data_IF_415726466036
#
_entry.id   IF_415726466036
#
_cell.length_a   1.000
_cell.length_b   1.000
_cell.length_c   1.000
_cell.angle_alpha   90.00
_cell.angle_beta   90.00
_cell.angle_gamma   90.00
#
_symmetry.space_group_name_H-M   'P 1'
#
loop_
_entity.id
_entity.type
_entity.pdbx_description
1 polymer ?
#
# COMPACT_ATOMS: atom_id res chain seq x y z
N UNK A 1 17.34 20.23 -58.42
CA UNK A 1 15.71 20.75 -57.82
C UNK A 1 15.28 19.74 -57.42
N UNK A 2 14.90 18.42 -58.42
CA UNK A 2 13.40 18.18 -58.05
C UNK A 2 14.02 16.91 -57.10
N UNK A 3 15.31 16.35 -57.11
CA UNK A 3 15.94 15.09 -56.15
C UNK A 3 15.57 15.99 -54.64
N UNK A 4 15.84 16.76 -54.37
CA UNK A 4 16.39 17.78 -53.10
C UNK A 4 14.51 17.68 -52.66
N UNK A 5 13.47 18.04 -53.32
CA UNK A 5 12.12 17.70 -52.70
C UNK A 5 11.64 16.47 -52.36
N UNK A 6 12.08 15.68 -53.39
CA UNK A 6 11.55 13.99 -52.41
C UNK A 6 12.36 13.27 -51.36
N UNK A 7 13.50 14.39 -51.01
CA UNK A 7 14.70 13.67 -50.04
C UNK A 7 14.13 14.73 -48.84
N UNK A 8 13.41 15.45 -48.79
CA UNK A 8 12.95 16.43 -47.55
C UNK A 8 11.16 15.99 -47.65
N UNK A 9 10.82 15.26 -48.30
CA UNK A 9 9.46 14.92 -48.64
C UNK A 9 9.67 13.62 -47.76
N UNK A 10 10.35 12.90 -48.02
CA UNK A 10 10.87 11.43 -47.24
C UNK A 10 11.39 11.51 -45.38
N UNK A 11 11.35 12.91 -45.12
CA UNK A 11 12.27 13.00 -43.91
C UNK A 11 11.28 13.60 -42.86
N UNK A 12 10.09 14.07 -43.51
CA UNK A 12 8.51 15.04 -42.98
C UNK A 12 7.68 13.60 -42.60
N UNK A 13 7.87 12.71 -43.33
CA UNK A 13 6.96 11.46 -42.96
C UNK A 13 7.22 10.45 -42.38
N UNK A 14 8.94 10.34 -41.67
CA UNK A 14 9.08 9.88 -40.38
C UNK A 14 8.69 10.65 -38.97
N UNK A 15 8.55 11.70 -39.20
CA UNK A 15 8.59 12.53 -38.01
C UNK A 15 6.85 12.45 -37.59
N UNK A 16 6.42 12.15 -38.27
CA UNK A 16 4.85 11.74 -38.00
C UNK A 16 4.44 10.19 -37.31
N UNK A 17 5.49 9.87 -37.33
CA UNK A 17 5.57 8.58 -36.86
C UNK A 17 6.14 8.16 -35.50
N UNK A 18 6.26 8.95 -34.76
CA UNK A 18 7.19 9.12 -33.36
C UNK A 18 6.24 9.91 -32.66
N UNK A 19 4.92 10.14 -32.35
CA UNK A 19 4.38 9.92 -31.62
C UNK A 19 4.08 8.74 -31.29
N UNK A 20 4.39 7.55 -30.61
CA UNK A 20 4.16 6.87 -29.16
C UNK A 20 2.57 7.73 -27.87
N UNK A 21 1.30 7.00 -28.79
CA UNK A 21 0.43 7.09 -27.84
C UNK A 21 0.84 6.92 -26.41
N UNK A 22 1.81 7.91 -25.77
CA UNK A 22 1.62 7.42 -23.55
C UNK A 22 -0.08 7.43 -23.74
N UNK A 23 -0.62 6.78 -23.97
CA UNK A 23 -2.31 6.47 -23.17
C UNK A 23 -1.89 6.58 -22.12
N UNK A 24 -2.54 7.22 -21.59
CA UNK A 24 -2.86 7.59 -20.01
C UNK A 24 -3.89 6.18 -19.41
N UNK A 25 -3.31 5.09 -19.36
CA UNK A 25 -3.32 3.56 -18.93
C UNK A 25 -5.01 3.55 -17.60
N UNK A 26 -5.55 4.14 -17.68
CA UNK A 26 -6.51 4.00 -16.43
C UNK A 26 -6.83 2.34 -16.26
N UNK A 27 -6.46 2.33 -14.95
CA UNK A 27 -6.71 0.34 -14.49
C UNK A 27 -7.78 0.08 -13.50
N UNK A 28 -8.70 -0.89 -14.01
CA UNK A 28 -10.01 -0.58 -12.72
C UNK A 28 -9.12 -0.89 -11.56
N UNK A 29 -7.91 -1.42 -10.86
CA UNK A 29 -7.65 -1.70 -9.61
C UNK A 29 -6.98 -0.08 -9.29
N UNK A 30 -7.03 0.92 -9.76
CA UNK A 30 -6.87 2.00 -9.37
C UNK A 30 -7.66 2.46 -8.13
N UNK A 31 -7.33 3.36 -7.46
CA UNK A 31 -8.13 4.31 -6.70
C UNK A 31 -8.16 4.11 -4.93
N UNK A 32 -9.05 4.12 -4.12
CA UNK A 32 -8.74 3.77 -2.36
C UNK A 32 -9.10 2.88 -2.03
N UNK A 33 -8.55 1.85 -1.14
CA UNK A 33 -8.92 1.06 -0.30
C UNK A 33 -8.84 1.15 0.61
N UNK A 34 -9.69 -0.24 1.75
CA UNK A 34 -9.56 -0.18 3.27
C UNK A 34 -8.94 -1.41 3.18
N UNK A 35 -8.13 -1.62 4.76
CA UNK A 35 -7.90 -2.90 4.88
C UNK A 35 -9.44 -3.70 5.66
N UNK A 36 -9.48 -4.58 4.95
CA UNK A 36 -10.95 -5.98 5.17
C UNK A 36 -9.94 -6.78 5.99
N UNK A 37 -9.09 -7.55 5.75
CA UNK A 37 -7.89 -8.59 6.22
C UNK A 37 -6.78 -8.31 6.69
N UNK A 38 -6.67 -8.53 8.21
CA UNK A 38 -4.94 -8.55 7.94
C UNK A 38 -4.55 -9.43 9.03
N UNK A 39 -4.20 -11.07 8.33
CA UNK A 39 -3.48 -11.69 8.75
C UNK A 39 -1.84 -11.97 9.59
N UNK A 40 -1.27 -12.35 10.43
CA UNK A 40 -0.18 -12.63 10.49
C UNK A 40 0.10 -14.17 10.25
N UNK A 41 1.31 -14.89 10.48
CA UNK A 41 2.06 -16.28 10.46
C UNK A 41 1.91 -16.83 11.53
N UNK A 42 1.64 -16.28 12.75
CA UNK A 42 1.78 -16.26 14.27
C UNK A 42 1.17 -15.36 15.34
N UNK A 43 0.46 -16.05 15.88
CA UNK A 43 -0.76 -15.46 17.02
C UNK A 43 0.14 -14.94 17.98
N UNK A 44 -0.40 -13.42 18.14
CA UNK A 44 0.12 -12.67 18.93
C UNK A 44 -0.97 -11.87 19.71
N UNK A 45 -0.33 -10.84 20.81
CA UNK A 45 -1.35 -9.91 21.66
C UNK A 45 -1.32 -8.67 21.41
N UNK A 46 -1.25 -8.23 20.57
CA UNK A 46 -1.06 -6.78 20.24
C UNK A 46 -1.75 -5.78 21.28
N UNK A 47 -2.85 -5.92 21.78
CA UNK A 47 -3.92 -5.14 22.50
C UNK A 47 -3.93 -5.08 24.28
N UNK A 48 -3.03 -6.10 24.55
CA UNK A 48 -2.87 -6.33 26.19
C UNK A 48 -4.04 -6.57 26.69
N UNK A 49 -5.15 -7.21 25.76
CA UNK A 49 -6.13 -8.21 26.30
C UNK A 49 -6.38 -9.69 26.83
N UNK A 50 -4.87 -9.95 26.46
CA UNK A 50 -4.45 -11.05 26.94
C UNK A 50 -5.24 -12.99 26.23
N UNK A 51 -5.40 -11.98 24.74
CA UNK A 51 -6.15 -13.11 23.97
C UNK A 51 -4.95 -13.24 22.38
N UNK A 52 -4.42 -13.39 22.45
CA UNK A 52 -3.66 -13.44 21.14
C UNK A 52 -4.31 -14.55 19.86
N UNK A 53 -4.06 -13.86 18.72
CA UNK A 53 -4.74 -13.95 17.73
C UNK A 53 -3.99 -13.77 16.38
N UNK A 54 -4.32 -14.75 15.18
CA UNK A 54 -3.27 -14.37 13.88
C UNK A 54 -4.29 -13.42 13.24
N UNK A 55 -5.38 -13.13 13.72
CA UNK A 55 -6.46 -12.02 13.14
C UNK A 55 -6.20 -10.79 13.86
N UNK A 56 -5.02 -10.06 13.08
CA UNK A 56 -4.85 -8.48 13.50
C UNK A 56 -5.57 -7.65 13.83
N UNK A 57 -6.53 -7.75 13.27
CA UNK A 57 -7.63 -6.62 13.39
C UNK A 57 -8.43 -6.76 14.11
N UNK A 58 -8.43 -7.96 15.20
CA UNK A 58 -8.87 -8.09 16.61
C UNK A 58 -7.78 -7.73 17.70
N UNK A 59 -6.53 -7.52 17.19
CA UNK A 59 -5.55 -7.12 18.17
C UNK A 59 -4.97 -5.65 17.81
N UNK A 60 -5.91 -5.00 17.23
CA UNK A 60 -5.25 -3.58 16.78
C UNK A 60 -6.82 -2.80 17.44
N UNK A 61 -6.20 -1.88 18.40
CA UNK A 61 -7.35 -1.08 18.70
C UNK A 61 -8.22 -0.45 17.04
N UNK A 62 -9.65 -0.72 17.43
CA UNK A 62 -10.90 -0.19 16.71
C UNK A 62 -10.98 1.15 16.07
N UNK A 63 -10.10 2.04 17.43
CA UNK A 63 -10.13 3.53 16.94
C UNK A 63 -9.06 3.67 16.04
N UNK A 64 -8.21 2.98 15.46
CA UNK A 64 -7.31 3.05 14.47
C UNK A 64 -8.17 3.13 13.34
N UNK A 65 -8.54 1.96 12.71
CA UNK A 65 -9.04 2.28 11.59
C UNK A 65 -10.43 2.92 11.51
N UNK A 66 -11.33 3.28 12.98
CA UNK A 66 -12.67 4.12 12.74
C UNK A 66 -12.22 5.74 11.65
N UNK A 67 -10.92 5.87 12.03
CA UNK A 67 -10.65 7.02 11.79
C UNK A 67 -10.01 7.26 10.52
N UNK A 68 -10.42 6.01 9.34
CA UNK A 68 -9.45 6.08 8.48
C UNK A 68 -10.32 6.28 7.32
N UNK A 69 -10.00 7.33 6.10
CA UNK A 69 -10.42 7.31 4.88
C UNK A 69 -10.46 6.35 4.29
N UNK A 70 -9.09 6.15 3.79
CA UNK A 70 -8.83 4.52 3.16
C UNK A 70 -7.25 4.84 3.79
N UNK A 71 -7.12 3.23 3.77
CA UNK A 71 -5.77 2.74 4.28
C UNK A 71 -4.52 2.19 2.66
N UNK A 72 -5.10 2.36 1.60
CA UNK A 72 -4.11 2.21 0.56
C UNK A 72 -4.66 3.64 -0.90
N UNK A 73 -3.98 3.79 -1.56
CA UNK A 73 -4.44 4.85 -2.42
C UNK A 73 -3.08 4.56 -3.96
N UNK A 74 -3.96 3.72 -4.92
CA UNK A 74 -3.23 3.83 -6.11
C UNK A 74 -3.80 4.42 -7.15
N UNK A 75 -2.54 5.54 -7.72
CA UNK A 75 -2.60 6.49 -8.47
C UNK A 75 -2.29 6.44 -10.46
N UNK A 76 -2.48 6.88 -11.17
CA UNK A 76 -3.64 7.57 -11.26
C UNK A 76 -4.43 7.21 -11.60
N UNK A 77 -6.03 7.96 -10.74
CA UNK A 77 -7.70 7.20 -10.88
C UNK A 77 -8.51 8.70 -11.42
N UNK A 78 -9.56 8.69 -10.78
CA UNK A 78 -10.43 10.20 -11.51
C UNK A 78 -10.31 11.07 -10.24
N UNK A 79 -9.84 10.88 -9.53
CA UNK A 79 -9.63 11.96 -8.30
C UNK A 79 -8.40 12.82 -8.13
N UNK A 80 -7.09 12.35 -9.06
CA UNK A 80 -6.02 12.96 -9.09
C UNK A 80 -5.64 13.54 -10.37
N UNK A 81 -5.47 15.37 -10.58
CA UNK A 81 -5.06 15.58 -11.17
C UNK A 81 -3.57 15.37 -11.99
N UNK A 82 -2.56 14.13 -11.42
CA UNK A 82 -1.37 13.78 -12.10
C UNK A 82 -1.88 12.57 -12.48
N UNK A 83 -1.00 12.13 -13.19
CA UNK A 83 -0.48 10.54 -14.39
C UNK A 83 0.55 9.72 -13.67
N UNK A 84 0.83 10.52 -12.36
CA UNK A 84 2.05 9.72 -11.51
C UNK A 84 1.43 8.70 -11.11
N UNK A 85 2.06 7.51 -11.78
CA UNK A 85 1.92 5.63 -10.89
C UNK A 85 2.71 5.92 -9.73
N UNK A 86 1.54 6.44 -8.66
CA UNK A 86 1.97 5.88 -7.18
C UNK A 86 1.22 5.51 -6.50
N UNK A 87 1.84 4.51 -5.46
CA UNK A 87 1.31 3.69 -4.90
C UNK A 87 1.60 4.54 -3.26
N UNK A 88 0.19 4.52 -2.31
CA UNK A 88 0.44 5.06 -0.96
C UNK A 88 -0.15 4.15 0.28
N UNK A 89 0.36 3.61 1.17
CA UNK A 89 0.18 2.72 2.33
C UNK A 89 -0.33 3.98 3.30
N UNK A 90 -1.02 3.49 3.95
CA UNK A 90 -1.15 3.49 5.16
C UNK A 90 -1.72 2.70 6.56
N UNK A 91 -1.02 2.22 7.09
CA UNK A 91 -0.48 0.70 8.11
C UNK A 91 -0.32 0.98 9.44
N UNK A 92 -1.00 0.27 10.31
CA UNK A 92 -1.18 0.25 11.54
C UNK A 92 0.47 0.43 12.28
N UNK A 93 1.00 1.37 12.79
CA UNK A 93 2.19 1.44 13.75
C UNK A 93 1.79 1.55 14.91
N UNK A 94 2.44 0.38 15.59
CA UNK A 94 2.02 0.34 17.31
C UNK A 94 3.27 1.34 18.24
N UNK A 95 2.51 2.10 18.83
CA UNK A 95 3.50 2.81 20.07
C UNK A 95 3.45 2.22 21.26
N UNK A 96 4.60 2.38 22.08
CA UNK A 96 4.46 1.50 23.31
C UNK A 96 4.51 2.81 24.06
N UNK A 97 3.83 3.18 25.35
CA UNK A 97 3.77 4.34 26.05
C UNK A 97 4.10 3.97 27.15
N UNK A 98 5.31 4.47 28.23
CA UNK A 98 5.96 4.45 29.52
C UNK A 98 5.17 5.26 30.21
N UNK A 99 4.19 5.52 31.16
CA UNK A 99 4.18 6.47 32.37
C UNK A 99 5.54 6.89 32.61
N UNK A 100 6.26 5.44 33.22
CA UNK A 100 7.52 6.14 33.78
C UNK A 100 8.65 4.65 33.21
N UNK A 101 9.68 5.26 32.75
CA UNK A 101 10.99 4.18 32.59
C UNK A 101 11.32 3.33 33.93
N UNK A 102 10.65 3.37 34.82
CA UNK A 102 10.89 2.57 35.78
C UNK A 102 9.31 1.75 36.42
N UNK A 103 7.88 1.83 35.28
CA UNK A 103 6.73 1.11 35.89
C UNK A 103 6.72 0.59 34.99
N UNK A 104 6.77 -0.97 35.06
CA UNK A 104 6.51 -1.67 34.56
C UNK A 104 4.88 -1.77 33.65
N UNK A 105 4.25 -0.89 33.49
CA UNK A 105 2.83 -0.75 33.34
C UNK A 105 2.90 0.22 31.49
N UNK A 106 3.23 -0.03 30.85
CA UNK A 106 3.43 0.04 29.37
C UNK A 106 1.67 0.07 28.87
N UNK A 107 1.15 1.35 28.26
CA UNK A 107 0.05 1.28 27.65
C UNK A 107 0.36 1.36 26.09
N UNK A 108 -0.62 0.54 25.32
CA UNK A 108 -0.36 0.61 24.02
C UNK A 108 -1.18 1.07 23.66
N UNK A 109 -0.70 1.88 22.05
CA UNK A 109 -1.61 2.86 21.32
C UNK A 109 -1.04 2.67 19.57
N UNK A 110 -1.88 2.89 18.80
CA UNK A 110 -1.44 2.72 17.18
C UNK A 110 -2.14 4.27 16.64
N UNK A 111 -0.82 4.68 15.82
CA UNK A 111 -1.03 5.60 15.10
C UNK A 111 -0.46 5.22 13.56
N UNK A 112 -1.17 6.06 12.31
CA UNK A 112 -1.09 6.12 11.06
C UNK A 112 0.40 6.57 10.59
N UNK A 113 1.05 5.09 9.81
CA UNK A 113 2.64 5.45 9.37
C UNK A 113 2.11 5.30 7.74
N UNK A 114 1.98 6.24 7.77
CA UNK A 114 2.32 6.33 5.61
C UNK A 114 3.58 6.41 5.16
N UNK A 115 3.57 5.61 3.75
CA UNK A 115 4.83 5.70 2.88
C UNK A 115 3.81 5.58 1.58
N UNK A 116 4.59 6.52 0.34
CA UNK A 116 4.37 5.97 -1.29
C UNK A 116 5.73 6.04 -1.33
N UNK A 117 5.76 5.20 -2.94
CA UNK A 117 6.62 4.98 -3.91
C UNK A 117 5.75 4.93 -5.66
N UNK A 118 6.40 5.02 -6.07
CA UNK A 118 6.41 4.28 -8.03
C UNK A 118 5.88 3.28 -7.83
N UNK A 119 5.13 2.61 -8.90
CA UNK A 119 4.96 1.26 -9.39
C UNK A 119 5.14 1.23 -11.07
N UNK A 120 5.38 0.08 -11.14
CA UNK A 120 4.75 -0.74 -12.15
C UNK A 120 4.03 -2.09 -12.15
N UNK A 121 3.34 -2.03 -13.38
CA UNK A 121 2.17 -3.10 -13.13
C UNK A 121 2.20 -4.57 -13.98
N UNK A 122 2.41 -5.20 -14.18
CA UNK A 122 2.44 -6.51 -15.33
C UNK A 122 1.74 -8.04 -14.36
N UNK A 123 0.72 -8.59 -15.69
CA UNK A 123 0.33 -9.91 -14.86
C UNK A 123 -0.18 -9.88 -13.71
N UNK A 124 -1.28 -8.90 -13.61
CA UNK A 124 -2.17 -8.77 -12.15
C UNK A 124 -1.22 -8.93 -11.02
N UNK A 125 0.10 -8.15 -11.25
CA UNK A 125 0.86 -7.73 -9.92
C UNK A 125 1.39 -5.97 -9.98
N UNK A 126 1.72 -6.02 -8.38
CA UNK A 126 2.33 -4.52 -8.82
C UNK A 126 3.68 -4.93 -8.20
N UNK A 127 4.64 -4.17 -8.87
CA UNK A 127 6.50 -3.85 -8.64
C UNK A 127 5.81 -2.48 -7.96
N UNK A 128 6.62 -2.45 -7.10
CA UNK A 128 7.42 -1.04 -6.17
C UNK A 128 8.49 -0.76 -6.68
N UNK A 129 8.85 0.62 -7.19
CA UNK A 129 9.81 0.77 -8.21
C UNK A 129 11.09 1.29 -6.52
N UNK A 130 12.27 0.95 -6.80
CA UNK A 130 13.17 1.44 -5.82
C UNK A 130 12.90 1.88 -4.27
N UNK A 131 12.13 0.39 -3.53
CA UNK A 131 11.38 0.96 -2.62
C UNK A 131 12.51 -0.32 -1.37
N UNK A 132 12.67 0.80 -0.44
CA UNK A 132 13.49 0.52 0.94
C UNK A 132 12.43 1.28 2.12
N UNK A 133 12.31 0.40 3.09
CA UNK A 133 11.60 0.95 3.57
C UNK A 133 12.33 0.49 5.26
N UNK A 134 12.59 1.34 6.98
CA UNK A 134 12.59 0.84 7.43
C UNK A 134 12.08 0.11 8.53
N UNK A 135 10.43 0.38 8.56
CA UNK A 135 9.53 0.08 9.31
C UNK A 135 8.39 -0.64 8.73
N UNK A 136 8.91 -1.45 7.59
CA UNK A 136 8.24 -2.25 7.09
C UNK A 136 8.72 -3.08 5.74
N UNK A 137 8.66 -3.92 5.13
CA UNK A 137 8.95 -4.85 4.00
C UNK A 137 7.75 -5.34 3.15
N UNK A 138 7.52 -4.97 2.16
CA UNK A 138 6.69 -5.13 1.29
C UNK A 138 7.28 -6.38 0.60
N UNK A 139 6.78 -7.83 0.09
CA UNK A 139 7.40 -8.91 -0.61
C UNK A 139 6.30 -8.55 -1.59
N UNK A 140 5.00 -9.03 -2.08
CA UNK A 140 4.56 -9.11 -2.83
C UNK A 140 3.48 -7.70 -2.83
N UNK A 141 2.27 -7.24 -3.95
CA UNK A 141 1.29 -6.54 -4.24
C UNK A 141 0.60 -7.57 -5.89
N UNK A 142 -0.48 -8.40 -4.89
CA UNK A 142 -1.54 -8.78 -6.15
C UNK A 142 -2.73 -8.58 -6.42
N UNK A 143 -3.20 -8.28 -7.65
CA UNK A 143 -4.81 -7.42 -7.52
C UNK A 143 -5.46 -8.98 -7.94
N UNK A 144 -6.43 -8.71 -7.13
CA UNK A 144 -7.78 -10.21 -7.16
C UNK A 144 -8.57 -9.53 -7.96
N UNK A 145 -9.25 -10.88 -8.41
CA UNK A 145 -10.29 -11.02 -9.49
C UNK A 145 -11.53 -9.64 -9.28
N UNK A 146 -11.77 -9.11 -8.29
CA UNK A 146 -12.60 -7.99 -7.80
C UNK A 146 -12.35 -6.45 -7.37
N UNK A 147 -10.82 -6.52 -8.30
CA UNK A 147 -10.10 -5.48 -8.09
C UNK A 147 -9.28 -4.82 -6.74
N UNK A 148 -10.02 -6.13 -5.71
CA UNK A 148 -9.22 -5.66 -4.06
C UNK A 148 -7.52 -6.20 -4.11
N UNK A 149 -6.90 -5.47 -3.53
CA UNK A 149 -5.32 -5.95 -3.32
C UNK A 149 -5.08 -6.80 -2.48
N UNK A 150 -4.15 -7.45 -2.42
CA UNK A 150 -3.55 -8.52 -1.53
C UNK A 150 -1.89 -7.96 -1.40
N UNK A 151 -1.18 -8.27 -0.29
CA UNK A 151 -0.34 -7.89 0.17
C UNK A 151 0.27 -8.65 0.92
N UNK A 152 1.68 -8.86 0.42
CA UNK A 152 2.45 -9.59 2.07
C UNK A 152 3.18 -8.87 2.25
N UNK A 153 3.30 -8.51 3.53
CA UNK A 153 4.46 -7.65 4.42
C UNK A 153 5.38 -8.64 5.43
N UNK A 154 6.45 -8.28 5.38
CA UNK A 154 7.03 -8.49 6.68
C UNK A 154 7.31 -6.66 8.15
N UNK A 155 7.03 -7.10 9.31
CA UNK A 155 6.65 -6.11 10.24
C UNK A 155 6.83 -6.88 11.44
N UNK A 156 7.29 -5.87 12.01
CA UNK A 156 7.82 -5.96 13.52
C UNK A 156 6.67 -5.75 14.83
N UNK A 157 6.71 -6.14 15.45
CA UNK A 157 5.10 -5.80 16.58
C UNK A 157 5.86 -6.45 18.18
N UNK A 158 5.30 -5.39 18.75
CA UNK A 158 5.63 -5.94 20.55
C UNK A 158 4.71 -6.81 20.58
N UNK A 159 4.47 -8.13 21.31
CA UNK A 159 3.61 -8.65 21.30
C UNK A 159 3.92 -8.98 22.76
N UNK A 160 2.48 -8.73 23.26
CA UNK A 160 2.38 -8.38 25.08
C UNK A 160 2.32 -10.03 25.64
N UNK A 161 2.14 -10.81 25.03
CA UNK A 161 2.19 -12.11 25.68
C UNK A 161 3.15 -12.80 25.79
N UNK A 162 4.30 -12.20 25.25
CA UNK A 162 5.82 -13.06 25.23
C UNK A 162 6.75 -11.77 25.44
N UNK A 163 5.94 -10.55 25.89
CA UNK A 163 6.81 -9.40 26.50
C UNK A 163 8.42 -8.81 25.31
N UNK A 164 8.04 -9.53 24.46
CA UNK A 164 9.25 -9.65 22.92
C UNK A 164 8.99 -8.84 21.97
N UNK A 165 9.90 -8.60 21.10
CA UNK A 165 9.42 -7.80 19.61
C UNK A 165 9.63 -8.76 18.70
N UNK A 166 8.21 -9.37 17.62
CA UNK A 166 8.43 -10.33 16.95
C UNK A 166 8.36 -10.01 15.55
N UNK A 167 8.86 -10.02 15.02
CA UNK A 167 9.21 -9.94 13.04
C UNK A 167 7.59 -11.21 12.56
N UNK A 168 6.95 -10.59 12.15
CA UNK A 168 5.71 -11.19 11.55
C UNK A 168 5.44 -11.36 9.99
N UNK A 169 5.50 -12.26 9.47
CA UNK A 169 5.32 -12.26 8.29
C UNK A 169 3.07 -12.30 8.07
N UNK A 170 2.55 -11.06 7.44
CA UNK A 170 1.30 -10.50 7.55
C UNK A 170 0.81 -10.64 6.24
N UNK A 171 -0.36 -11.03 5.72
CA UNK A 171 -1.43 -10.74 4.62
C UNK A 171 -2.15 -10.18 5.04
N UNK A 172 -2.10 -8.82 3.97
CA UNK A 172 -3.31 -7.89 4.08
C UNK A 172 -4.04 -7.64 2.81
N UNK A 173 -5.73 -7.89 2.95
CA UNK A 173 -6.45 -8.05 1.86
C UNK A 173 -7.10 -6.56 1.96
N UNK A 174 -6.79 -5.65 1.18
CA UNK A 174 -7.56 -4.11 0.86
C UNK A 174 -8.57 -4.33 0.08
N UNK A 175 -10.20 -3.93 0.27
CA UNK A 175 -10.90 -3.75 -0.08
C UNK A 175 -11.32 -2.44 -1.16
N UNK A 176 -11.68 -2.34 -2.04
CA UNK A 176 -11.88 -1.40 -2.53
C UNK A 176 -12.90 -0.61 -2.12
N UNK A 177 -12.85 0.99 -2.03
CA UNK A 177 -13.84 1.81 -1.80
C UNK A 177 -14.04 2.87 -2.94
N UNK A 178 -15.48 3.91 -2.74
CA UNK A 178 -15.65 4.69 -3.44
C UNK A 178 -15.93 5.67 -2.61
N UNK A 179 -14.82 7.02 -2.31
CA UNK A 179 -15.26 7.82 -1.66
C UNK A 179 -16.42 9.01 -1.88
N UNK A 180 -17.02 8.58 -3.36
CA UNK A 180 -18.48 9.53 -3.52
C UNK A 180 -19.12 8.96 -3.01
N UNK A 181 -19.44 7.85 -2.32
CA UNK A 181 -20.66 7.19 -2.04
C UNK A 181 -20.42 7.63 0.05
N UNK A 182 -19.59 8.24 0.53
CA UNK A 182 -19.59 8.49 1.60
C UNK A 182 -20.45 9.86 2.00
#
# INVERSE_FOLDING_TARGET
>A
MEKLYYSLAALALILLYSCSEDENQNFSFQGHYEISQMTSDTSVDLNEDGIASTNLLNEIVPYYFENTVYDLEIRPHNYTESDAKLILFSIPHQILLFDDPNDQNSSIDYCKKGFGTSYEFSDNKIQLENFSNDFITIKNIEILSNDNIKTNIEKEYFDTETENWVKLSIEIVYQKIDLEAL
#
